data_IF_425924512106
#
_entry.id   IF_425924512106
#
_cell.length_a   1.000
_cell.length_b   1.000
_cell.length_c   1.000
_cell.angle_alpha   90.00
_cell.angle_beta   90.00
_cell.angle_gamma   90.00
#
_symmetry.space_group_name_H-M   'P 1'
#
loop_
_entity.id
_entity.type
_entity.pdbx_description
1 polymer ?
#
# COMPACT_ATOMS: atom_id res chain seq x y z
N UNK A 1 -12.23 -21.40 5.60
CA UNK A 1 -10.75 -21.71 6.39
C UNK A 1 -10.46 -21.06 8.05
N UNK A 2 -10.72 -22.00 8.42
CA UNK A 2 -10.42 -21.89 10.14
C UNK A 2 -8.76 -22.08 10.18
N UNK A 3 -7.87 -21.99 10.81
CA UNK A 3 -6.87 -21.96 11.87
C UNK A 3 -6.17 -20.57 12.75
N UNK A 4 -6.27 -21.09 13.99
CA UNK A 4 -6.15 -20.31 15.22
C UNK A 4 -4.85 -19.10 14.86
N UNK A 5 -4.94 -17.95 15.29
CA UNK A 5 -4.07 -17.13 15.62
C UNK A 5 -2.46 -17.89 15.77
N UNK A 6 -1.99 -18.45 15.16
CA UNK A 6 -0.38 -18.45 14.91
C UNK A 6 0.88 -17.89 13.75
N UNK A 7 1.75 -17.64 13.90
CA UNK A 7 2.81 -17.08 13.05
C UNK A 7 2.46 -16.94 11.99
N UNK A 8 2.03 -18.01 11.23
CA UNK A 8 1.24 -17.86 9.77
C UNK A 8 0.29 -16.80 9.18
N UNK A 9 -0.59 -16.41 10.59
CA UNK A 9 -1.54 -15.33 9.74
C UNK A 9 -0.58 -14.14 9.88
N UNK A 10 0.37 -13.70 10.88
CA UNK A 10 1.27 -12.41 10.57
C UNK A 10 2.36 -12.27 9.24
N UNK A 11 2.76 -13.30 8.93
CA UNK A 11 3.42 -13.03 7.82
C UNK A 11 2.08 -13.10 6.51
N UNK A 12 0.99 -13.37 6.47
CA UNK A 12 0.17 -13.20 5.55
C UNK A 12 -0.23 -11.91 5.36
N UNK A 13 -0.29 -10.92 6.74
CA UNK A 13 -0.60 -9.91 6.92
C UNK A 13 0.75 -8.70 6.60
N UNK A 14 1.21 -9.30 7.08
CA UNK A 14 2.68 -8.60 6.19
C UNK A 14 2.93 -8.36 4.64
N UNK A 15 2.76 -9.42 4.34
CA UNK A 15 2.73 -9.60 2.65
C UNK A 15 1.23 -8.62 1.98
N UNK A 16 0.27 -8.84 2.89
CA UNK A 16 -1.10 -7.93 2.24
C UNK A 16 -0.37 -6.28 2.88
N UNK A 17 0.23 -5.69 3.86
CA UNK A 17 -0.13 -4.50 4.06
C UNK A 17 1.34 -3.88 4.00
N UNK A 18 2.52 -4.54 3.71
CA UNK A 18 3.91 -4.43 3.59
C UNK A 18 3.91 -3.15 2.23
N UNK A 19 4.62 -1.77 2.77
CA UNK A 19 4.14 -1.05 1.55
C UNK A 19 3.38 -0.24 0.99
N UNK A 20 1.97 -0.68 1.52
CA UNK A 20 1.06 0.20 1.36
C UNK A 20 1.31 1.61 2.48
N UNK A 21 1.02 2.57 1.40
CA UNK A 21 0.85 3.94 2.15
C UNK A 21 0.03 4.67 2.74
N UNK A 22 0.75 4.89 3.81
CA UNK A 22 0.23 5.42 5.19
C UNK A 22 -0.13 7.14 4.97
N UNK A 23 -1.24 7.41 6.02
CA UNK A 23 -1.55 9.14 6.27
C UNK A 23 -1.40 9.00 7.68
N UNK A 24 0.00 9.50 8.70
CA UNK A 24 -0.16 10.04 9.74
C UNK A 24 -0.48 11.44 10.20
N UNK A 25 -1.08 11.88 11.48
CA UNK A 25 -1.22 12.95 11.53
C UNK A 25 -0.08 13.36 12.55
N UNK A 26 0.74 14.26 12.16
CA UNK A 26 1.56 15.15 12.76
C UNK A 26 2.07 16.28 13.06
N UNK A 27 0.87 16.98 12.77
CA UNK A 27 0.89 18.26 13.30
C UNK A 27 0.61 18.80 14.88
N UNK A 28 2.04 19.65 15.03
CA UNK A 28 2.05 20.00 16.41
C UNK A 28 0.83 20.94 16.84
N UNK A 29 0.79 20.24 18.49
CA UNK A 29 -1.00 20.54 18.77
C UNK A 29 -1.11 22.30 19.26
N UNK A 30 -0.30 22.81 19.30
CA UNK A 30 -0.31 23.96 18.73
C UNK A 30 -0.27 25.21 17.80
N UNK A 31 -0.63 24.53 16.57
CA UNK A 31 -1.67 24.38 15.53
C UNK A 31 -2.88 24.30 15.39
N UNK A 32 -3.37 23.04 16.37
CA UNK A 32 -4.45 22.58 16.58
C UNK A 32 -5.61 23.31 17.31
N UNK A 33 -5.94 24.56 16.73
CA UNK A 33 -6.87 24.76 17.43
C UNK A 33 -6.89 26.75 16.98
N UNK A 34 -6.16 26.73 16.09
CA UNK A 34 -6.05 28.32 15.44
C UNK A 34 -7.15 28.08 14.33
N UNK A 35 -8.36 29.00 14.37
CA UNK A 35 -9.07 29.09 13.23
C UNK A 35 -8.82 28.25 11.80
N UNK A 36 -9.75 27.35 11.87
CA UNK A 36 -10.16 26.34 10.57
C UNK A 36 -9.39 26.43 9.53
N UNK A 37 -8.12 25.95 9.89
CA UNK A 37 -7.31 24.98 8.54
C UNK A 37 -7.47 23.55 8.58
N UNK A 38 -8.11 22.82 8.06
CA UNK A 38 -7.55 21.72 8.02
C UNK A 38 -5.93 21.21 7.86
N UNK A 39 -5.49 20.56 9.13
CA UNK A 39 -4.16 20.03 8.83
C UNK A 39 -3.38 20.09 7.44
N UNK A 40 -2.77 21.38 7.56
CA UNK A 40 -2.12 20.72 6.10
C UNK A 40 -0.47 19.98 6.27
N UNK A 41 -0.29 18.95 7.27
CA UNK A 41 0.52 18.43 8.24
C UNK A 41 0.42 17.12 8.51
N UNK A 42 0.49 16.35 7.45
CA UNK A 42 0.52 14.78 7.72
C UNK A 42 1.72 14.15 6.91
N UNK A 43 2.06 13.18 7.65
CA UNK A 43 3.35 12.72 6.68
C UNK A 43 2.92 11.25 6.01
N UNK A 44 3.48 10.95 5.32
CA UNK A 44 2.70 10.00 4.13
C UNK A 44 4.45 9.06 4.17
N UNK A 45 4.16 7.65 4.85
CA UNK A 45 4.71 6.58 4.85
C UNK A 45 4.71 5.18 4.37
N UNK A 46 5.72 4.47 4.47
CA UNK A 46 4.97 3.06 3.76
C UNK A 46 4.81 2.08 5.45
N UNK A 47 3.78 1.29 5.14
CA UNK A 47 3.75 0.29 5.70
C UNK A 47 5.08 -0.96 6.15
N UNK A 48 5.95 -0.62 7.14
CA UNK A 48 7.22 -1.67 7.37
C UNK A 48 6.16 -3.05 7.70
N UNK A 49 7.06 -3.98 6.96
CA UNK A 49 6.80 -5.66 7.94
C UNK A 49 6.74 -5.64 8.81
N UNK A 50 5.96 -6.28 9.64
CA UNK A 50 6.13 -7.30 10.89
C UNK A 50 7.51 -7.43 11.71
N UNK A 51 8.18 -8.11 10.49
CA UNK A 51 9.71 -7.94 11.13
C UNK A 51 10.25 -8.97 12.18
N UNK A 52 10.77 -8.86 12.76
CA UNK A 52 11.46 -9.43 14.26
C UNK A 52 10.77 -9.11 15.76
N UNK A 53 9.94 -7.81 15.34
CA UNK A 53 9.14 -7.00 16.25
C UNK A 53 7.91 -8.03 16.15
N UNK A 54 7.41 -8.47 15.15
CA UNK A 54 6.06 -9.15 15.44
C UNK A 54 4.90 -8.47 15.89
N UNK A 55 3.94 -9.18 16.72
CA UNK A 55 2.77 -8.36 16.98
C UNK A 55 3.12 -6.93 17.64
N UNK A 56 4.54 -6.49 18.09
CA UNK A 56 4.65 -5.21 18.83
C UNK A 56 5.05 -4.29 17.82
N UNK A 57 5.13 -4.61 16.54
CA UNK A 57 4.85 -3.48 15.33
C UNK A 57 3.62 -3.08 15.32
N UNK A 58 3.47 -1.76 14.56
CA UNK A 58 2.25 -0.91 14.22
C UNK A 58 1.70 -1.82 13.66
N UNK A 59 1.90 -3.10 12.36
CA UNK A 59 1.31 -4.32 11.23
C UNK A 59 0.92 -5.26 12.41
N UNK A 60 1.83 -5.57 13.63
CA UNK A 60 1.52 -6.57 14.27
C UNK A 60 0.19 -6.14 15.03
N UNK A 61 0.32 -4.96 15.48
CA UNK A 61 -1.23 -4.55 16.31
C UNK A 61 -2.36 -4.11 15.49
N UNK A 62 -2.09 -3.93 14.12
CA UNK A 62 -3.38 -4.06 12.90
C UNK A 62 -3.44 -5.25 12.78
N UNK A 63 -3.13 -6.19 12.40
CA UNK A 63 -3.14 -7.87 12.69
C UNK A 63 -3.97 -8.35 13.97
N UNK A 64 -3.54 -7.69 14.99
CA UNK A 64 -4.18 -8.57 16.20
C UNK A 64 -5.56 -7.95 16.17
N UNK A 65 -5.87 -6.82 15.80
CA UNK A 65 -6.99 -6.32 15.61
C UNK A 65 -8.13 -6.31 14.83
N UNK A 66 -7.49 -6.38 14.15
CA UNK A 66 -8.80 -7.67 12.91
C UNK A 66 -8.75 -8.34 13.81
N UNK A 67 -7.86 -9.62 13.96
CA UNK A 67 -8.21 -11.11 14.73
C UNK A 67 -8.98 -10.82 15.80
N UNK A 68 -8.97 -10.36 16.47
CA UNK A 68 -9.70 -9.76 17.59
C UNK A 68 -11.48 -8.99 17.18
N UNK A 69 -11.53 -8.24 16.19
CA UNK A 69 -12.55 -8.27 15.83
C UNK A 69 -13.25 -9.30 15.27
N UNK A 70 -12.65 -10.07 14.62
CA UNK A 70 -12.64 -11.57 13.56
C UNK A 70 -13.73 -12.32 14.91
N UNK A 71 -12.68 -12.37 16.00
CA UNK A 71 -13.27 -13.89 17.22
C UNK A 71 -14.41 -12.87 17.80
N UNK A 72 -14.52 -11.99 17.82
CA UNK A 72 -15.89 -11.52 18.63
C UNK A 72 -17.24 -11.04 17.39
N UNK A 73 -16.86 -11.11 15.69
CA UNK A 73 -17.77 -10.82 14.68
C UNK A 73 -18.77 -12.57 14.74
N UNK A 74 -19.86 -11.93 14.91
CA UNK A 74 -21.39 -13.02 14.79
C UNK A 74 -21.64 -12.55 13.44
N UNK A 75 -21.51 -13.41 12.58
CA UNK A 75 -21.90 -13.66 11.10
C UNK A 75 -23.73 -13.87 11.52
N UNK A 76 -24.27 -13.64 9.90
CA UNK A 76 -26.07 -13.94 9.96
C UNK A 76 -26.24 -14.98 10.28
N UNK A 77 -25.81 -16.17 10.27
CA UNK A 77 -25.70 -17.58 10.44
C UNK A 77 -25.89 -17.74 11.97
N UNK A 78 -25.39 -16.81 12.79
CA UNK A 78 -25.21 -17.17 14.36
C UNK A 78 -23.54 -18.09 14.76
N UNK A 79 -22.35 -17.70 13.58
CA UNK A 79 -21.70 -18.29 13.88
C UNK A 79 -20.25 -17.37 14.35
N UNK A 80 -19.43 -17.62 15.21
CA UNK A 80 -18.47 -16.55 15.90
C UNK A 80 -17.17 -16.77 15.38
N UNK A 81 -16.56 -16.13 15.25
CA UNK A 81 -14.95 -16.00 14.35
C UNK A 81 -14.77 -15.91 12.90
N UNK A 82 -16.06 -15.97 12.29
CA UNK A 82 -15.88 -15.95 10.83
C UNK A 82 -16.28 -14.45 10.55
N UNK A 83 -15.57 -13.62 9.43
CA UNK A 83 -16.24 -12.26 8.74
C UNK A 83 -17.18 -13.38 7.06
N UNK A 84 -18.37 -13.09 7.14
CA UNK A 84 -18.51 -13.32 5.98
C UNK A 84 -19.03 -12.64 4.78
N UNK A 85 -18.77 -11.55 4.49
CA UNK A 85 -18.51 -10.70 3.38
C UNK A 85 -17.18 -9.88 3.59
N UNK A 86 -16.24 -9.90 2.56
CA UNK A 86 -14.88 -8.81 2.49
C UNK A 86 -14.96 -7.57 3.43
N UNK A 87 -16.37 -6.90 3.34
CA UNK A 87 -16.97 -5.72 3.95
C UNK A 87 -16.94 -6.04 5.34
N UNK A 88 -16.76 -6.82 6.15
CA UNK A 88 -16.72 -7.33 7.47
C UNK A 88 -15.98 -6.68 8.21
N UNK A 89 -14.05 -7.20 7.32
CA UNK A 89 -12.82 -6.54 7.67
C UNK A 89 -13.20 -4.72 8.18
N UNK A 90 -14.15 -4.17 7.61
CA UNK A 90 -14.47 -2.90 8.12
C UNK A 90 -14.43 -2.52 9.60
N UNK A 91 -15.30 -3.32 10.47
CA UNK A 91 -15.44 -3.52 11.53
C UNK A 91 -14.50 -3.56 12.62
N UNK A 92 -12.93 -3.58 11.94
CA UNK A 92 -12.10 -3.65 12.66
C UNK A 92 -11.31 -2.03 12.81
N UNK A 93 -11.65 -1.16 14.27
CA UNK A 93 -11.01 -0.35 14.45
C UNK A 93 -9.98 0.58 14.20
N UNK A 94 -8.92 -0.51 13.70
CA UNK A 94 -7.47 -0.26 13.45
C UNK A 94 -7.42 0.13 12.37
N UNK A 95 -8.59 -0.52 11.35
CA UNK A 95 -8.64 0.46 9.67
C UNK A 95 -9.07 1.50 9.60
N UNK A 96 -9.14 2.14 10.60
CA UNK A 96 -10.26 3.48 10.24
C UNK A 96 -9.56 4.19 11.59
N UNK A 97 -10.18 5.13 12.71
CA UNK A 97 -10.30 5.35 13.63
C UNK A 97 -9.04 5.09 14.53
N UNK A 98 -8.81 3.87 15.41
CA UNK A 98 -8.10 2.93 16.24
C UNK A 98 -6.98 2.47 15.41
N UNK A 99 -6.37 3.19 13.91
CA UNK A 99 -5.18 2.82 12.99
C UNK A 99 -4.27 2.74 13.97
N UNK A 100 -2.93 2.11 14.08
CA UNK A 100 -1.60 2.12 14.68
C UNK A 100 -0.86 3.13 14.13
N UNK A 101 -1.31 3.92 13.51
CA UNK A 101 -1.01 4.69 12.26
C UNK A 101 -1.01 5.80 12.35
N UNK A 102 -1.95 6.10 13.22
CA UNK A 102 -2.69 7.67 13.42
C UNK A 102 -2.12 7.57 14.90
N UNK A 103 -1.26 9.27 14.78
CA UNK A 103 -1.37 9.72 16.04
C UNK A 103 -1.95 10.17 17.41
N UNK A 104 -2.89 8.89 18.08
CA UNK A 104 -4.04 9.17 19.33
C UNK A 104 -3.61 9.07 20.34
N UNK A 105 -2.02 9.17 21.14
CA UNK A 105 -1.85 9.50 22.09
C UNK A 105 -0.34 9.69 22.31
N UNK A 106 -0.21 10.99 23.94
CA UNK A 106 1.31 10.94 23.63
C UNK A 106 1.96 10.16 24.69
N UNK A 107 3.22 9.80 24.71
CA UNK A 107 3.89 9.44 25.97
C UNK A 107 4.04 10.80 26.82
N UNK A 108 3.77 10.72 28.19
CA UNK A 108 3.74 11.22 29.51
C UNK A 108 4.95 11.08 30.33
N UNK A 109 6.08 11.56 30.49
CA UNK A 109 6.91 10.57 31.60
C UNK A 109 6.12 10.56 32.89
N UNK A 110 6.35 9.71 33.62
CA UNK A 110 5.80 8.83 34.81
C UNK A 110 4.01 8.77 34.93
N UNK A 111 3.77 8.91 33.90
CA UNK A 111 2.25 8.81 34.05
C UNK A 111 2.05 7.82 32.68
N UNK A 112 2.72 7.37 31.63
CA UNK A 112 2.33 6.66 30.51
C UNK A 112 1.65 6.81 29.38
N UNK A 113 1.16 6.50 28.43
CA UNK A 113 0.83 6.99 27.35
C UNK A 113 -0.98 7.48 27.73
N UNK A 114 -1.06 9.22 27.16
CA UNK A 114 -1.98 9.32 27.86
C UNK A 114 -2.69 9.44 26.17
N UNK A 115 -4.20 10.00 26.43
CA UNK A 115 -5.34 9.94 24.47
C UNK A 115 -4.28 11.88 24.54
N UNK A 116 -4.07 11.94 23.21
CA UNK A 116 -4.11 13.13 22.53
C UNK A 116 -4.93 13.58 21.86
N UNK A 117 -6.53 14.36 22.82
CA UNK A 117 -7.25 14.84 22.96
C UNK A 117 -7.37 16.23 21.81
N UNK A 118 -6.25 16.79 21.19
CA UNK A 118 -5.87 17.90 20.43
C UNK A 118 -5.95 17.30 18.75
N UNK A 119 -5.62 16.11 18.95
CA UNK A 119 -4.67 14.74 17.45
C UNK A 119 -6.05 14.80 17.49
N UNK A 120 -7.04 13.87 18.20
CA UNK A 120 -8.19 13.31 17.91
C UNK A 120 -9.69 14.34 17.65
N UNK A 121 -9.60 15.49 18.19
CA UNK A 121 -10.76 16.47 17.81
C UNK A 121 -10.03 17.30 16.11
N UNK A 122 -9.20 17.57 15.89
CA UNK A 122 -8.37 18.42 14.97
C UNK A 122 -7.63 18.13 14.05
N UNK A 123 -6.63 16.71 14.76
CA UNK A 123 -5.72 16.33 13.74
C UNK A 123 -6.35 15.24 12.64
N UNK A 124 -6.78 14.99 12.50
CA UNK A 124 -7.64 13.79 11.55
C UNK A 124 -8.79 14.33 10.68
N UNK A 125 -8.20 14.15 9.24
CA UNK A 125 -9.32 14.63 7.86
C UNK A 125 -9.80 13.33 7.92
N UNK A 126 -10.93 13.59 7.12
CA UNK A 126 -11.57 12.09 6.46
C UNK A 126 -10.96 11.71 5.51
N UNK A 127 -9.83 12.06 4.69
CA UNK A 127 -9.33 10.96 4.26
C UNK A 127 -8.06 10.08 5.10
N UNK A 128 -7.59 10.25 6.26
CA UNK A 128 -7.06 9.97 7.17
C UNK A 128 -7.88 8.32 7.48
N UNK A 129 -9.12 8.72 8.07
CA UNK A 129 -10.27 7.10 8.19
C UNK A 129 -10.17 6.76 7.19
N UNK A 130 -10.34 6.90 5.47
CA UNK A 130 -10.75 6.33 4.90
C UNK A 130 -10.02 5.56 3.45
N UNK A 131 -8.26 6.14 4.09
CA UNK A 131 -7.15 6.05 3.08
C UNK A 131 -7.05 4.28 2.86
N UNK A 132 -7.11 3.54 4.25
CA UNK A 132 -6.27 2.26 4.10
C UNK A 132 -7.59 0.95 3.76
N UNK A 133 -8.78 1.68 4.13
CA UNK A 133 -9.99 0.73 3.47
C UNK A 133 -10.06 0.90 1.91
N UNK A 134 -9.77 2.31 1.13
CA UNK A 134 -9.67 2.53 -0.33
C UNK A 134 -8.38 1.33 -0.60
N UNK A 135 -7.55 1.40 -0.21
CA UNK A 135 -6.37 0.60 -0.60
C UNK A 135 -6.44 -0.80 -0.10
N UNK A 136 -6.75 -1.19 0.44
CA UNK A 136 -6.70 -2.60 0.40
C UNK A 136 -7.82 -3.78 0.76
N UNK A 137 -9.17 -2.75 0.25
CA UNK A 137 -10.18 -3.73 -0.13
C UNK A 137 -10.29 -4.80 -1.15
N UNK A 138 -9.56 -3.99 -2.39
CA UNK A 138 -9.36 -4.97 -3.52
C UNK A 138 -8.00 -6.12 -3.44
N UNK A 139 -7.61 -6.26 -2.10
CA UNK A 139 -6.90 -6.86 -2.25
C UNK A 139 -7.08 -8.16 -0.59
N UNK A 140 -7.98 -7.27 0.09
CA UNK A 140 -8.66 -8.58 1.27
C UNK A 140 -9.79 -9.14 -0.07
N UNK A 141 -10.31 -8.76 -0.65
CA UNK A 141 -11.32 -9.66 -1.50
C UNK A 141 -10.71 -11.00 -2.01
N UNK A 142 -11.28 -12.12 -1.86
CA UNK A 142 -10.87 -13.16 -2.37
C UNK A 142 -11.64 -13.50 -3.99
N UNK A 143 -10.72 -12.79 -4.94
CA UNK A 143 -11.07 -12.96 -6.27
C UNK A 143 -9.49 -13.60 -6.98
N UNK A 144 -9.66 -13.54 -7.95
CA UNK A 144 -8.57 -13.54 -9.19
C UNK A 144 -7.86 -12.73 -9.05
N UNK A 145 -6.20 -12.12 -8.83
CA UNK A 145 -5.44 -11.33 -8.79
C UNK A 145 -5.53 -10.96 -9.97
N UNK A 146 -5.83 -9.66 -10.77
CA UNK A 146 -4.72 -9.73 -12.27
C UNK A 146 -4.25 -8.39 -12.26
N UNK A 147 -3.21 -8.47 -12.40
CA UNK A 147 -1.98 -7.76 -13.19
C UNK A 147 -2.00 -6.79 -13.80
N UNK A 148 -1.93 -5.63 -14.58
CA UNK A 148 -1.91 -4.85 -16.02
C UNK A 148 -0.61 -4.53 -16.18
N UNK A 149 0.36 -5.41 -17.03
CA UNK A 149 1.48 -4.44 -17.46
C UNK A 149 1.33 -3.97 -18.95
N UNK A 150 1.85 -2.78 -18.83
CA UNK A 150 1.90 -1.86 -19.78
C UNK A 150 3.82 -1.59 -20.28
N UNK A 151 3.67 -2.30 -21.31
CA UNK A 151 5.21 -1.96 -21.84
C UNK A 151 5.14 -1.48 -23.15
N UNK A 152 6.24 -0.42 -23.45
CA UNK A 152 6.67 0.62 -24.48
C UNK A 152 7.79 0.32 -24.96
N UNK A 153 8.01 0.16 -26.25
CA UNK A 153 9.39 0.11 -26.66
C UNK A 153 9.44 1.00 -28.10
N UNK A 154 10.44 1.31 -27.90
CA UNK A 154 10.59 2.38 -29.10
C UNK A 154 12.14 1.86 -30.07
N UNK A 155 11.93 1.98 -31.18
CA UNK A 155 12.96 1.60 -31.97
C UNK A 155 13.96 2.74 -32.54
N UNK A 156 15.37 3.22 -32.50
CA UNK A 156 16.00 4.22 -32.70
C UNK A 156 17.23 3.93 -33.58
N UNK A 157 17.26 5.05 -34.81
CA UNK A 157 18.33 4.74 -35.67
C UNK A 157 19.12 6.30 -35.36
N UNK A 158 20.09 6.43 -35.60
CA UNK A 158 21.76 7.71 -35.69
C UNK A 158 20.17 9.08 -36.71
N UNK A 159 19.82 9.78 -36.18
CA UNK A 159 19.27 11.24 -36.77
C UNK A 159 20.48 11.59 -38.01
N UNK A 160 19.01 11.90 -39.37
CA UNK A 160 20.69 12.78 -40.25
C UNK A 160 21.32 13.92 -39.89
N UNK A 161 22.41 13.82 -40.05
CA UNK A 161 23.83 14.22 -39.51
C UNK A 161 23.79 14.23 -38.02
N UNK A 162 23.65 13.30 -37.49
CA UNK A 162 23.36 12.84 -36.20
C UNK A 162 25.10 11.76 -35.54
N UNK A 163 25.57 11.83 -37.02
CA UNK A 163 26.82 11.20 -36.88
C UNK A 163 28.09 11.48 -36.93
N UNK A 164 28.90 12.21 -35.82
CA UNK A 164 30.03 12.90 -35.69
C UNK A 164 31.35 12.84 -36.69
N UNK A 165 31.07 13.23 -37.95
CA UNK A 165 32.06 13.27 -39.06
C UNK A 165 33.58 13.85 -39.17
N UNK A 166 33.44 14.94 -37.88
CA UNK A 166 34.38 16.01 -37.93
C UNK A 166 36.10 15.28 -38.16
N UNK A 167 36.73 15.47 -38.93
CA UNK A 167 38.41 14.37 -38.80
C UNK A 167 38.86 15.73 -37.90
N UNK A 168 39.02 16.77 -37.54
CA UNK A 168 39.35 17.55 -36.77
C UNK A 168 39.39 16.79 -34.75
N UNK A 169 38.44 16.22 -34.81
CA UNK A 169 38.01 15.74 -33.28
C UNK A 169 38.08 13.67 -33.57
N UNK A 170 39.42 13.15 -33.99
CA UNK A 170 38.99 11.48 -33.73
C UNK A 170 38.79 10.98 -32.64
N UNK A 171 38.59 11.28 -31.75
CA UNK A 171 38.51 10.26 -30.29
C UNK A 171 36.72 10.33 -30.22
N UNK A 172 36.32 11.50 -31.23
CA UNK A 172 34.69 10.83 -31.16
C UNK A 172 34.44 10.84 -33.07
N UNK A 173 34.75 10.66 -33.88
CA UNK A 173 34.69 10.40 -35.09
C UNK A 173 34.24 8.50 -35.27
N UNK A 174 32.55 8.63 -35.71
CA UNK A 174 31.88 7.69 -35.90
C UNK A 174 30.52 7.33 -34.69
N UNK A 175 30.60 8.12 -33.17
CA UNK A 175 29.83 8.07 -32.47
C UNK A 175 29.02 8.92 -33.12
N UNK A 176 27.63 8.11 -32.38
CA UNK A 176 25.96 9.00 -32.87
C UNK A 176 25.98 10.15 -31.85
N UNK A 177 25.36 11.45 -31.94
CA UNK A 177 25.33 12.24 -31.34
C UNK A 177 23.74 12.46 -31.00
N UNK A 178 22.89 12.31 -31.81
CA UNK A 178 21.68 12.44 -31.73
C UNK A 178 21.01 11.33 -32.93
N UNK A 179 19.85 10.58 -32.03
CA UNK A 179 18.92 9.37 -32.31
C UNK A 179 17.39 10.00 -32.82
N UNK A 180 16.95 8.80 -34.05
CA UNK A 180 15.82 9.38 -34.36
C UNK A 180 14.93 8.13 -34.21
N UNK A 181 13.80 8.84 -33.45
CA UNK A 181 12.72 7.53 -33.51
C UNK A 181 12.03 6.35 -35.27
N UNK A 182 12.49 5.00 -35.10
CA UNK A 182 11.71 5.29 -36.26
C UNK A 182 10.91 4.24 -35.82
N UNK A 183 10.57 3.30 -34.95
CA UNK A 183 8.86 2.86 -33.93
C UNK A 183 9.22 2.75 -33.30
N UNK A 184 7.88 2.71 -32.98
CA UNK A 184 7.14 2.59 -31.35
C UNK A 184 6.10 1.38 -31.46
N UNK A 185 6.13 0.73 -30.06
CA UNK A 185 5.23 -0.35 -30.02
C UNK A 185 4.56 0.04 -28.30
N UNK A 186 3.84 -0.15 -28.36
CA UNK A 186 3.42 -0.21 -27.06
C UNK A 186 2.41 -1.56 -27.02
N UNK A 187 2.16 -2.56 -25.76
CA UNK A 187 1.38 -3.14 -25.37
C UNK A 187 1.19 -2.76 -24.37
N UNK A 188 -0.29 -3.25 -23.66
CA UNK A 188 -1.12 -4.13 -22.42
C UNK A 188 -1.86 -5.59 -22.59
N UNK A 189 -0.60 -6.00 -21.39
CA UNK A 189 -1.72 -7.38 -21.10
C UNK A 189 -1.88 -7.38 -19.80
N UNK A 190 -3.00 -7.84 -19.67
CA UNK A 190 -3.53 -8.26 -18.67
C UNK A 190 -3.50 -9.98 -17.91
N UNK A 191 -2.67 -10.12 -16.98
CA UNK A 191 -2.14 -11.33 -16.44
C UNK A 191 -3.44 -11.77 -15.23
N UNK A 192 -3.40 -12.98 -15.35
CA UNK A 192 -3.74 -13.88 -13.80
C UNK A 192 -3.36 -14.65 -13.28
N UNK A 193 -2.98 -14.63 -12.02
CA UNK A 193 -1.96 -15.88 -11.52
C UNK A 193 -3.31 -16.96 -11.05
N UNK A 194 -3.15 -18.08 -11.51
CA UNK A 194 -4.30 -19.20 -11.29
C UNK A 194 -3.02 -20.49 -10.27
N UNK A 195 -4.04 -21.04 -9.71
CA UNK A 195 -3.20 -22.02 -8.75
C UNK A 195 -2.72 -21.27 -7.35
N UNK A 196 -2.24 -22.86 -6.85
CA UNK A 196 -1.72 -22.40 -5.27
C UNK A 196 -0.44 -22.51 -5.21
N UNK A 197 0.15 -22.33 -3.76
CA UNK A 197 1.79 -22.94 -4.04
C UNK A 197 1.67 -24.26 -3.96
N UNK A 198 3.02 -24.95 -4.42
CA UNK A 198 3.83 -24.60 -5.91
C UNK A 198 3.48 -24.79 -6.64
N UNK A 199 2.02 -24.99 -7.16
CA UNK A 199 1.54 -24.71 -8.60
C UNK A 199 0.72 -24.15 -9.49
N UNK A 200 1.07 -22.22 -8.81
CA UNK A 200 1.13 -21.30 -8.78
C UNK A 200 1.57 -21.03 -10.52
N UNK A 201 0.77 -20.54 -11.81
CA UNK A 201 1.00 -20.15 -12.78
C UNK A 201 0.45 -18.92 -13.36
N UNK A 202 1.30 -18.59 -14.91
CA UNK A 202 0.53 -17.05 -14.83
C UNK A 202 0.04 -17.46 -16.30
N UNK A 203 -1.36 -17.02 -16.27
CA UNK A 203 -2.56 -16.63 -17.50
C UNK A 203 -2.65 -15.49 -18.00
N UNK A 204 -2.34 -15.48 -19.25
CA UNK A 204 -2.76 -14.31 -20.16
C UNK A 204 -3.93 -13.99 -20.48
N UNK A 205 -5.06 -12.80 -19.96
CA UNK A 205 -6.48 -13.08 -20.01
C UNK A 205 -6.86 -12.32 -21.36
N UNK A 206 -6.07 -11.31 -21.52
CA UNK A 206 -6.19 -9.91 -22.60
C UNK A 206 -4.73 -9.53 -23.09
N UNK A 207 -4.27 -9.55 -23.96
CA UNK A 207 -3.29 -8.87 -25.05
C UNK A 207 -3.61 -8.02 -26.34
N UNK A 208 -3.50 -6.45 -25.87
CA UNK A 208 -3.95 -5.85 -27.20
C UNK A 208 -2.31 -5.30 -27.63
N UNK A 209 -1.74 -5.17 -28.84
CA UNK A 209 -1.21 -4.63 -29.48
C UNK A 209 -2.02 -3.16 -29.72
#
# INVERSE_FOLDING_TARGET
>A
MGSAAGSGSLAAWSALFSGVQVLSNTAPDAYLGTAYRPPMFYTSFPIDPAGPQGYSSALGELAANIDQTRAAFTNRDGLVGVFEHAGDILASPALTEGSPFLHLSNYVAGVGWVPDEAQQTNGMNDAMYEWLPQQIMSLVRRGAPRYVIYCYGQALKPAPGGIDINPLNPAFFGMVTNYQVVAQSAARVVLRVEGTPPNAHVVIEQYNE
#
